data_IF_956031129728
#
_entry.id   IF_956031129728
#
_cell.length_a   1.000
_cell.length_b   1.000
_cell.length_c   1.000
_cell.angle_alpha   90.00
_cell.angle_beta   90.00
_cell.angle_gamma   90.00
#
_symmetry.space_group_name_H-M   'P 1'
#
loop_
_entity.id
_entity.type
_entity.pdbx_description
1 polymer ?
#
# COMPACT_ATOMS: atom_id res chain seq x y z
N UNK A 1 -18.48 1.92 20.37
CA UNK A 1 -20.19 2.31 20.24
C UNK A 1 -20.80 1.11 19.40
N UNK A 2 -20.32 0.72 18.50
CA UNK A 2 -20.75 -0.26 17.79
C UNK A 2 -21.23 -1.94 18.80
N UNK A 3 -20.18 -2.11 19.50
CA UNK A 3 -20.04 -3.19 20.38
C UNK A 3 -21.29 -2.65 21.33
N UNK A 4 -21.34 -2.07 21.69
CA UNK A 4 -22.31 -1.65 23.06
C UNK A 4 -23.19 -1.46 22.55
N UNK A 5 -24.15 -1.02 21.63
CA UNK A 5 -25.63 -1.09 20.74
C UNK A 5 -25.65 -2.58 20.70
N UNK A 6 -24.55 -3.40 19.93
CA UNK A 6 -24.70 -4.84 19.72
C UNK A 6 -25.55 -5.44 20.94
N UNK A 7 -24.28 -5.34 22.15
CA UNK A 7 -24.68 -6.02 23.04
C UNK A 7 -25.83 -5.65 23.52
N UNK A 8 -26.40 -4.25 23.78
CA UNK A 8 -27.56 -3.69 24.37
C UNK A 8 -28.86 -4.52 23.54
N UNK A 9 -29.09 -4.23 21.99
CA UNK A 9 -29.85 -4.97 21.67
C UNK A 9 -29.64 -6.31 21.93
N UNK A 10 -28.98 -7.46 21.99
CA UNK A 10 -29.19 -8.79 22.35
C UNK A 10 -29.34 -8.91 23.61
N UNK A 11 -28.97 -7.96 24.65
CA UNK A 11 -29.20 -7.85 26.30
C UNK A 11 -31.24 -7.60 26.00
N UNK A 12 -31.42 -6.48 25.67
CA UNK A 12 -33.14 -6.50 24.84
C UNK A 12 -33.76 -7.44 24.93
N UNK A 13 -33.22 -8.37 23.75
CA UNK A 13 -33.79 -9.65 22.99
C UNK A 13 -33.79 -10.47 23.82
N UNK A 14 -32.82 -10.98 25.17
CA UNK A 14 -33.00 -12.18 26.08
C UNK A 14 -33.51 -11.43 27.44
N UNK A 15 -33.72 -10.69 27.37
CA UNK A 15 -35.08 -10.20 28.43
C UNK A 15 -36.27 -10.29 27.93
N UNK A 16 -36.67 -9.71 26.89
CA UNK A 16 -38.22 -9.90 26.41
C UNK A 16 -38.17 -11.24 26.25
N UNK A 17 -37.54 -12.24 25.79
CA UNK A 17 -37.74 -13.67 25.51
C UNK A 17 -37.71 -14.28 27.39
N UNK A 18 -37.15 -13.77 27.62
CA UNK A 18 -37.50 -14.58 29.52
C UNK A 18 -39.01 -13.60 29.70
N UNK A 19 -39.22 -12.85 29.61
CA UNK A 19 -40.40 -11.99 30.08
C UNK A 19 -41.76 -13.17 29.23
N UNK A 20 -41.80 -13.71 28.27
CA UNK A 20 -42.58 -14.23 27.91
C UNK A 20 -42.67 -15.77 28.26
N UNK A 21 -41.64 -16.33 28.35
CA UNK A 21 -41.70 -17.59 28.88
C UNK A 21 -41.98 -17.51 30.63
N UNK A 22 -41.89 -16.60 31.26
CA UNK A 22 -42.10 -16.59 33.00
C UNK A 22 -43.93 -16.65 32.59
N UNK A 23 -44.62 -15.58 31.88
CA UNK A 23 -46.19 -15.27 31.65
C UNK A 23 -46.83 -16.92 30.70
N UNK A 24 -46.24 -17.48 29.97
CA UNK A 24 -46.98 -18.73 29.62
C UNK A 24 -47.13 -19.53 30.32
N UNK A 25 -46.13 -19.57 31.43
CA UNK A 25 -45.80 -21.03 31.98
C UNK A 25 -45.29 -22.37 31.46
N UNK A 26 -44.47 -22.10 30.45
CA UNK A 26 -43.72 -23.29 29.43
C UNK A 26 -42.79 -24.12 30.79
N UNK A 27 -43.02 -25.47 31.01
CA UNK A 27 -42.34 -26.32 31.07
C UNK A 27 -40.77 -25.97 31.24
N UNK A 28 -39.85 -26.09 32.32
CA UNK A 28 -38.80 -25.45 32.47
C UNK A 28 -37.53 -26.32 31.16
N UNK A 29 -38.23 -27.78 30.89
CA UNK A 29 -37.03 -28.21 29.77
C UNK A 29 -37.36 -27.62 28.09
N UNK A 30 -38.44 -26.87 28.06
CA UNK A 30 -38.31 -25.89 26.90
C UNK A 30 -37.86 -25.04 26.99
N UNK A 31 -37.70 -23.91 27.70
CA UNK A 31 -37.05 -22.84 28.39
C UNK A 31 -35.33 -23.02 28.18
N UNK A 32 -34.74 -24.29 27.88
CA UNK A 32 -33.46 -24.61 27.92
C UNK A 32 -33.13 -24.60 26.09
N UNK A 33 -34.35 -25.06 25.35
CA UNK A 33 -34.20 -25.33 24.42
C UNK A 33 -34.42 -23.91 23.71
N UNK A 34 -35.25 -22.95 23.90
CA UNK A 34 -35.17 -21.90 23.24
C UNK A 34 -34.06 -20.99 23.50
N UNK A 35 -33.63 -21.16 24.73
CA UNK A 35 -32.28 -20.20 24.88
C UNK A 35 -31.00 -20.49 24.48
N UNK A 36 -30.89 -21.94 24.12
CA UNK A 36 -30.31 -22.71 22.99
C UNK A 36 -30.19 -22.59 21.56
N UNK A 37 -30.95 -21.91 20.84
CA UNK A 37 -31.75 -21.66 19.75
C UNK A 37 -31.40 -20.18 19.62
N UNK A 38 -32.03 -19.56 20.70
CA UNK A 38 -31.58 -18.12 20.49
C UNK A 38 -29.86 -18.22 20.33
N UNK A 39 -28.79 -18.76 21.08
CA UNK A 39 -27.72 -18.61 21.35
C UNK A 39 -27.02 -19.25 20.03
N UNK A 40 -27.57 -20.07 19.53
CA UNK A 40 -27.20 -20.62 17.84
C UNK A 40 -27.41 -19.62 16.89
N UNK A 41 -28.65 -19.11 16.84
CA UNK A 41 -28.75 -17.71 15.96
C UNK A 41 -27.96 -16.99 15.77
N UNK A 42 -27.43 -16.91 17.40
CA UNK A 42 -26.66 -15.43 17.72
C UNK A 42 -25.32 -15.71 17.09
N UNK A 43 -24.77 -16.73 17.16
CA UNK A 43 -23.51 -17.06 16.51
C UNK A 43 -23.48 -17.23 15.76
N UNK A 44 -24.30 -17.68 14.61
CA UNK A 44 -24.50 -17.36 13.34
C UNK A 44 -25.02 -16.11 12.42
N UNK A 45 -25.66 -15.16 13.09
CA UNK A 45 -25.83 -14.13 12.42
C UNK A 45 -25.32 -13.02 12.74
N UNK A 46 -23.86 -13.10 13.75
CA UNK A 46 -23.27 -11.92 14.59
C UNK A 46 -22.03 -11.90 13.59
N UNK A 47 -21.50 -13.11 13.17
CA UNK A 47 -20.50 -13.00 11.96
C UNK A 47 -21.09 -12.20 10.61
N UNK A 48 -21.88 -12.53 10.60
CA UNK A 48 -22.76 -12.22 8.97
C UNK A 48 -23.19 -9.96 8.83
N UNK A 49 -23.71 -9.80 10.11
CA UNK A 49 -23.01 -8.31 10.43
C UNK A 49 -22.00 -7.72 10.24
N UNK A 50 -21.05 -8.33 10.93
CA UNK A 50 -19.33 -7.94 11.23
C UNK A 50 -18.30 -7.48 10.12
N UNK A 51 -19.57 -8.45 9.22
CA UNK A 51 -18.80 -7.96 7.73
C UNK A 51 -19.60 -6.45 7.02
N UNK A 52 -20.15 -5.83 7.21
CA UNK A 52 -20.78 -4.52 6.83
C UNK A 52 -19.33 -3.51 6.43
N UNK A 53 -18.80 -3.93 5.49
CA UNK A 53 -17.75 -3.16 5.00
C UNK A 53 -18.02 -1.98 5.03
N UNK A 54 -17.45 -1.48 5.74
CA UNK A 54 -17.34 0.00 5.81
C UNK A 54 -17.03 0.55 4.70
N UNK A 55 -18.42 1.10 3.61
CA UNK A 55 -18.46 1.98 2.85
C UNK A 55 -17.06 3.13 3.50
N UNK A 56 -16.08 2.93 2.51
CA UNK A 56 -15.31 4.28 2.93
C UNK A 56 -16.14 5.12 2.31
N UNK A 57 -16.86 6.44 3.17
CA UNK A 57 -17.06 7.58 2.32
C UNK A 57 -16.34 8.04 1.44
N UNK A 58 -16.53 8.37 0.17
CA UNK A 58 -15.26 8.85 -0.49
C UNK A 58 -15.35 10.70 -0.50
N UNK A 59 -14.44 11.07 0.38
CA UNK A 59 -14.06 12.65 0.17
C UNK A 59 -14.22 12.83 1.84
N UNK A 60 -14.23 11.78 2.92
CA UNK A 60 -14.22 12.77 4.50
C UNK A 60 -12.65 12.02 4.97
N UNK A 61 -12.53 12.78 5.75
CA UNK A 61 -11.52 13.02 6.63
C UNK A 61 -12.25 11.68 7.75
N UNK A 62 -11.38 10.89 7.81
CA UNK A 62 -11.92 10.12 9.19
C UNK A 62 -10.65 9.64 10.36
N UNK A 63 -9.67 10.68 9.95
CA UNK A 63 -8.50 10.48 11.07
C UNK A 63 -7.90 12.29 11.19
N UNK A 64 -7.21 12.38 12.51
CA UNK A 64 -6.63 13.63 12.67
C UNK A 64 -5.00 13.60 11.84
N UNK A 65 -4.78 14.79 11.02
CA UNK A 65 -3.36 14.80 10.70
C UNK A 65 -2.53 15.37 11.46
N UNK A 66 -1.88 14.60 12.69
CA UNK A 66 -1.06 15.08 13.37
C UNK A 66 0.32 15.32 12.97
N UNK A 67 0.85 16.05 13.56
CA UNK A 67 2.72 16.51 13.47
C UNK A 67 3.05 15.81 14.73
N UNK A 68 4.24 14.65 14.76
CA UNK A 68 4.84 14.20 15.51
C UNK A 68 5.83 15.52 16.30
N UNK A 69 5.99 15.44 17.26
CA UNK A 69 7.07 16.29 17.94
C UNK A 69 8.24 15.59 18.10
N UNK A 70 8.11 13.97 18.57
CA UNK A 70 9.26 13.85 19.00
C UNK A 70 10.10 13.17 17.80
N UNK A 71 9.81 12.68 16.78
CA UNK A 71 9.93 11.65 15.27
C UNK A 71 9.48 12.88 14.18
N UNK A 72 10.21 14.09 13.90
CA UNK A 72 9.70 14.88 12.82
C UNK A 72 10.13 14.32 11.74
N UNK A 73 9.75 14.38 10.71
CA UNK A 73 9.76 13.68 9.44
C UNK A 73 10.94 14.46 8.66
N UNK A 74 11.94 13.54 8.43
CA UNK A 74 13.40 13.66 7.81
C UNK A 74 13.02 13.37 6.00
N UNK A 75 13.06 14.78 5.46
CA UNK A 75 13.12 14.35 4.09
C UNK A 75 14.30 13.73 3.29
N UNK A 76 14.31 13.28 2.18
CA UNK A 76 15.08 12.58 1.06
C UNK A 76 15.20 11.11 1.04
N UNK A 77 15.23 10.46 0.49
CA UNK A 77 15.96 9.28 -0.05
C UNK A 77 17.05 8.59 0.36
N UNK A 78 16.91 7.87 0.19
CA UNK A 78 18.64 6.81 0.25
C UNK A 78 19.12 6.83 -1.16
N UNK A 79 20.31 6.61 -1.54
CA UNK A 79 21.11 6.30 -2.98
C UNK A 79 20.62 4.85 -3.74
N UNK A 80 19.84 4.16 -3.36
CA UNK A 80 19.05 3.10 -3.90
C UNK A 80 17.84 3.33 -4.07
N UNK A 81 17.02 2.35 -5.16
CA UNK A 81 15.99 1.99 -5.44
C UNK A 81 16.03 0.88 -6.33
N UNK A 82 14.89 -0.04 -6.23
CA UNK A 82 14.99 -1.27 -6.85
C UNK A 82 13.64 -1.06 -7.91
N UNK A 83 13.74 -1.57 -9.08
CA UNK A 83 13.08 -1.57 -10.53
C UNK A 83 12.84 -2.76 -10.83
N UNK A 84 11.96 -3.28 -11.08
CA UNK A 84 11.12 -4.41 -11.92
C UNK A 84 10.27 -3.78 -12.60
N UNK A 85 10.16 -5.43 -13.75
CA UNK A 85 9.02 -4.93 -14.75
C UNK A 85 7.56 -5.65 -14.22
N UNK A 86 6.93 -4.31 -14.64
CA UNK A 86 5.18 -4.59 -14.08
C UNK A 86 4.76 -5.58 -14.65
N UNK A 87 4.98 -6.31 -15.82
CA UNK A 87 4.22 -7.24 -16.38
C UNK A 87 4.95 -8.92 -15.72
N UNK A 88 6.22 -8.43 -14.86
CA UNK A 88 6.64 -9.61 -14.23
C UNK A 88 5.88 -9.99 -13.20
N UNK A 89 5.08 -8.84 -12.58
CA UNK A 89 4.65 -9.15 -10.90
C UNK A 89 3.60 -9.96 -11.18
N UNK A 90 3.70 -11.20 -10.46
CA UNK A 90 1.72 -11.51 -10.50
C UNK A 90 1.02 -11.25 -9.79
N UNK A 91 1.60 -10.77 -8.51
CA UNK A 91 0.49 -10.35 -7.11
C UNK A 91 1.39 -9.71 -6.24
N UNK A 92 0.62 -8.72 -5.67
CA UNK A 92 0.48 -8.01 -4.09
C UNK A 92 0.11 -8.41 -3.11
N UNK A 93 0.39 -8.93 -1.71
CA UNK A 93 0.15 -9.12 -0.82
C UNK A 93 -0.37 -7.43 0.16
N UNK A 94 -1.61 -7.69 0.43
CA UNK A 94 -1.59 -6.56 1.38
C UNK A 94 -2.32 -6.80 2.83
N UNK A 95 -1.51 -5.77 3.80
CA UNK A 95 -2.47 -5.82 5.28
C UNK A 95 -3.79 -5.64 5.20
N UNK A 96 -4.20 -5.30 6.19
CA UNK A 96 -5.71 -5.48 6.63
C UNK A 96 -6.02 -3.99 6.54
N UNK A 97 -5.38 -3.10 5.87
CA UNK A 97 -5.55 -1.24 5.83
C UNK A 97 -5.77 -1.53 4.45
N UNK A 98 -5.30 -1.95 3.20
CA UNK A 98 -5.55 -2.10 1.78
C UNK A 98 -4.27 -1.32 1.04
N UNK A 99 -3.42 -0.54 2.01
CA UNK A 99 -2.96 0.43 1.54
C UNK A 99 -1.23 -0.22 1.71
N UNK A 100 -0.87 -1.09 2.49
CA UNK A 100 0.27 -1.49 2.63
C UNK A 100 0.59 -2.80 2.37
N UNK A 101 1.79 -3.11 1.56
CA UNK A 101 1.56 -3.84 0.94
C UNK A 101 2.82 -4.98 1.93
N UNK A 102 2.60 -5.98 2.04
CA UNK A 102 3.58 -6.57 2.82
C UNK A 102 4.17 -7.81 2.31
N UNK A 103 3.94 -8.03 1.09
CA UNK A 103 5.10 -9.22 -0.08
C UNK A 103 4.23 -8.69 -1.37
N UNK A 104 5.51 -9.26 -2.35
CA UNK A 104 5.49 -9.02 -3.62
C UNK A 104 6.25 -10.26 -4.59
N UNK A 105 5.38 -10.61 -5.21
CA UNK A 105 5.32 -11.88 -6.37
C UNK A 105 5.60 -12.10 -7.52
N UNK A 106 6.77 -12.26 -7.88
CA UNK A 106 7.17 -12.49 -9.50
C UNK A 106 7.05 -13.69 -9.64
N UNK A 107 7.23 -13.39 -11.50
CA UNK A 107 6.98 -14.68 -12.51
C UNK A 107 8.16 -15.43 -12.24
N UNK A 108 8.24 -16.82 -12.34
CA UNK A 108 9.22 -17.80 -12.01
C UNK A 108 10.24 -17.06 -13.00
N UNK A 109 11.92 -17.52 -12.68
CA UNK A 109 12.66 -16.46 -12.93
C UNK A 109 13.04 -14.82 -13.14
N UNK A 110 11.45 -14.59 -13.26
CA UNK A 110 11.90 -13.05 -13.13
C UNK A 110 12.54 -12.39 -11.95
N UNK A 111 13.09 -11.33 -11.95
CA UNK A 111 14.20 -10.88 -10.77
C UNK A 111 13.93 -9.06 -11.42
N UNK A 112 14.13 -8.59 -10.08
CA UNK A 112 14.12 -7.27 -9.74
C UNK A 112 15.14 -6.23 -10.23
N UNK A 113 15.80 -5.45 -9.99
CA UNK A 113 16.65 -4.74 -10.75
C UNK A 113 18.03 -3.61 -10.01
N UNK A 114 18.47 -3.32 -9.50
CA UNK A 114 19.34 -2.66 -8.19
C UNK A 114 19.01 -0.67 -9.31
N UNK A 115 18.88 0.51 -8.80
CA UNK A 115 19.36 1.89 -9.67
C UNK A 115 20.25 1.96 -8.51
N UNK A 116 21.75 2.30 -8.38
CA UNK A 116 22.33 3.07 -7.55
C UNK A 116 22.26 4.57 -8.36
N UNK A 117 22.09 5.65 -6.81
CA UNK A 117 21.86 6.47 -7.10
C UNK A 117 23.24 7.39 -6.08
N UNK A 118 23.38 8.54 -6.36
CA UNK A 118 24.34 9.58 -5.38
C UNK A 118 23.49 10.65 -4.93
N UNK A 119 24.08 11.38 -3.71
CA UNK A 119 23.80 12.47 -3.39
C UNK A 119 22.41 12.77 -4.01
N UNK A 120 21.15 12.39 -3.05
CA UNK A 120 19.73 12.41 -3.53
C UNK A 120 19.48 12.14 -5.15
N UNK A 121 20.16 11.75 -5.89
CA UNK A 121 20.12 11.23 -7.33
C UNK A 121 18.69 10.35 -7.35
N UNK A 122 17.68 9.78 -6.72
CA UNK A 122 16.75 9.06 -6.58
C UNK A 122 15.66 10.14 -5.98
N UNK A 123 14.61 10.64 -7.09
CA UNK A 123 13.80 12.09 -6.28
C UNK A 123 12.14 11.27 -6.95
N UNK A 124 11.71 10.68 -5.88
CA UNK A 124 10.64 9.91 -6.19
C UNK A 124 9.28 11.12 -5.82
N UNK A 125 7.87 11.58 -6.41
CA UNK A 125 6.43 12.22 -6.01
C UNK A 125 5.92 11.86 -6.27
N UNK A 126 4.71 11.86 -6.07
CA UNK A 126 3.70 11.62 -6.02
C UNK A 126 2.45 13.00 -6.11
N UNK A 127 1.67 13.25 -7.02
CA UNK A 127 0.88 14.46 -7.12
C UNK A 127 -0.76 14.19 -7.06
N UNK A 128 -1.88 14.80 -6.56
CA UNK A 128 -2.95 14.20 -6.68
C UNK A 128 -3.17 15.16 -8.27
N UNK A 129 -3.74 14.59 -8.84
CA UNK A 129 -4.47 15.38 -10.20
C UNK A 129 -5.83 14.96 -10.37
N UNK A 130 -6.59 15.59 -11.14
CA UNK A 130 -7.93 15.29 -11.96
C UNK A 130 -7.98 14.95 -13.21
N UNK A 131 -8.45 13.52 -13.55
CA UNK A 131 -9.00 13.07 -15.04
C UNK A 131 -10.43 13.03 -15.29
N UNK A 132 -10.82 13.56 -16.43
CA UNK A 132 -11.80 13.91 -16.35
C UNK A 132 -13.06 14.01 -14.88
N UNK A 133 -13.59 13.14 -14.32
CA UNK A 133 -14.68 13.04 -13.10
C UNK A 133 -13.60 12.69 -12.22
N UNK A 134 -12.94 11.78 -12.30
CA UNK A 134 -12.02 11.42 -11.12
C UNK A 134 -10.67 11.98 -10.65
N UNK A 135 -11.01 11.99 -9.33
CA UNK A 135 -9.54 12.35 -8.89
C UNK A 135 -8.02 11.33 -8.96
N UNK A 136 -7.13 11.44 -8.86
CA UNK A 136 -5.99 9.72 -9.52
C UNK A 136 -4.85 10.71 -9.34
N UNK A 137 -3.81 10.27 -8.84
CA UNK A 137 -2.25 10.55 -8.62
C UNK A 137 -1.50 10.13 -9.45
N UNK A 138 -0.74 11.13 -9.64
CA UNK A 138 0.97 10.77 -10.85
C UNK A 138 1.70 10.07 -9.89
N UNK A 139 2.39 9.52 -10.33
CA UNK A 139 3.80 8.66 -10.06
C UNK A 139 4.55 9.50 -10.45
N UNK A 140 6.09 9.75 -9.86
CA UNK A 140 7.12 10.04 -10.59
C UNK A 140 8.42 9.64 -10.25
N UNK A 141 9.07 8.69 -10.53
CA UNK A 141 10.28 8.63 -9.88
C UNK A 141 11.27 9.21 -10.87
N UNK A 142 12.40 10.47 -10.51
CA UNK A 142 13.48 10.59 -11.08
C UNK A 142 14.76 9.83 -10.84
N UNK A 143 15.66 9.27 -11.21
CA UNK A 143 17.09 8.85 -11.09
C UNK A 143 17.83 9.87 -12.25
N UNK A 144 18.87 9.12 -11.67
CA UNK A 144 20.37 9.62 -12.19
C UNK A 144 21.51 8.27 -13.05
N UNK A 145 21.62 8.14 -13.71
CA UNK A 145 22.99 6.97 -14.09
C UNK A 145 24.02 7.54 -14.68
N UNK A 146 25.18 6.81 -13.65
CA UNK A 146 26.37 7.26 -13.43
C UNK A 146 27.54 6.27 -14.15
N UNK A 147 26.69 5.45 -14.99
CA UNK A 147 27.14 4.11 -15.95
C UNK A 147 26.88 4.70 -17.64
N UNK A 148 27.89 4.93 -18.36
CA UNK A 148 28.06 5.67 -19.64
C UNK A 148 28.30 4.61 -20.61
N UNK A 149 28.62 3.20 -19.94
CA UNK A 149 29.11 2.03 -20.82
C UNK A 149 27.93 1.68 -21.73
N UNK A 150 28.54 0.67 -23.25
CA UNK A 150 27.79 0.28 -23.97
C UNK A 150 26.45 -0.26 -23.41
N UNK A 151 26.86 -1.63 -22.26
CA UNK A 151 25.77 -2.17 -21.83
C UNK A 151 24.74 -1.44 -21.25
N UNK A 152 25.11 -0.11 -20.04
CA UNK A 152 24.02 0.25 -19.91
C UNK A 152 22.92 1.18 -20.73
N UNK A 153 23.65 1.83 -22.01
CA UNK A 153 22.53 2.51 -23.78
C UNK A 153 21.88 1.04 -24.12
N UNK A 154 22.55 0.13 -23.96
CA UNK A 154 21.38 -1.16 -24.34
C UNK A 154 20.78 -1.14 -23.54
N UNK A 155 20.98 -1.93 -22.26
CA UNK A 155 19.75 -1.38 -21.08
C UNK A 155 18.32 -0.44 -21.64
N UNK A 156 18.96 0.84 -21.40
CA UNK A 156 18.05 2.21 -21.49
C UNK A 156 17.35 1.63 -23.03
N UNK A 157 17.88 1.10 -23.96
CA UNK A 157 17.14 1.34 -24.98
C UNK A 157 16.06 -0.17 -25.60
N UNK A 158 16.03 -0.78 -24.67
CA UNK A 158 15.07 -1.71 -23.70
C UNK A 158 14.13 -1.28 -23.10
N UNK A 159 14.39 -0.48 -21.92
CA UNK A 159 13.50 0.10 -21.23
C UNK A 159 12.57 1.01 -22.31
N UNK A 160 12.73 1.76 -23.02
CA UNK A 160 12.01 2.81 -23.55
C UNK A 160 10.49 2.51 -23.62
N UNK A 161 9.69 1.31 -24.09
CA UNK A 161 8.62 0.99 -24.27
C UNK A 161 8.38 0.11 -22.95
N UNK A 162 8.87 -0.03 -22.19
CA UNK A 162 8.14 -0.82 -21.01
C UNK A 162 8.07 -0.42 -19.85
N UNK A 163 7.02 -0.62 -19.09
CA UNK A 163 6.72 -0.54 -17.88
C UNK A 163 6.95 -1.15 -16.75
N UNK A 164 6.90 -0.17 -15.39
CA UNK A 164 7.57 -0.50 -14.39
C UNK A 164 7.12 -0.20 -12.87
N UNK A 165 7.87 -1.23 -12.01
CA UNK A 165 7.18 -0.61 -10.56
C UNK A 165 8.47 -0.45 -9.94
N UNK A 166 8.69 0.74 -9.27
CA UNK A 166 9.76 1.27 -8.35
C UNK A 166 9.71 1.27 -6.96
N UNK A 167 10.77 0.48 -6.11
CA UNK A 167 10.70 0.70 -4.76
C UNK A 167 11.36 1.57 -4.35
N UNK A 168 11.63 2.85 -3.54
CA UNK A 168 12.66 3.67 -3.14
C UNK A 168 12.77 3.88 -1.51
N UNK A 169 13.59 3.83 -0.67
CA UNK A 169 14.04 3.72 0.55
C UNK A 169 13.93 5.41 1.30
N UNK A 170 13.29 5.62 2.11
CA UNK A 170 12.98 6.74 2.77
C UNK A 170 14.29 7.12 3.87
N UNK A 171 14.76 7.91 4.02
CA UNK A 171 15.40 8.11 5.58
C UNK A 171 14.71 8.40 6.27
N UNK A 172 13.54 9.17 6.73
CA UNK A 172 12.42 8.98 7.32
C UNK A 172 11.80 7.39 7.65
N UNK A 173 12.25 6.39 8.48
CA UNK A 173 11.81 5.19 8.65
C UNK A 173 10.61 5.43 9.34
N UNK A 174 10.27 5.96 9.74
CA UNK A 174 8.40 6.05 10.53
C UNK A 174 8.85 4.86 11.87
N UNK A 175 7.55 4.92 12.81
CA UNK A 175 7.76 4.06 13.50
C UNK A 175 8.03 2.30 13.52
N UNK A 176 9.00 1.83 13.88
CA UNK A 176 9.32 0.54 13.69
C UNK A 176 9.96 0.51 11.99
N UNK A 177 10.13 1.07 11.00
CA UNK A 177 10.21 1.04 9.84
C UNK A 177 9.01 0.95 9.23
N UNK A 178 7.83 1.67 9.51
CA UNK A 178 6.47 1.39 8.81
C UNK A 178 6.42 2.23 7.39
N UNK A 179 7.51 3.61 7.43
CA UNK A 179 7.60 4.57 6.52
C UNK A 179 9.09 4.19 5.61
N UNK A 180 9.88 3.44 5.47
CA UNK A 180 10.75 3.31 5.27
C UNK A 180 10.94 3.37 4.00
N UNK A 181 10.30 2.16 3.34
CA UNK A 181 9.96 1.79 1.54
C UNK A 181 8.41 2.12 1.24
N UNK A 182 8.68 2.91 -0.32
CA UNK A 182 7.26 2.98 -0.91
C UNK A 182 7.68 2.41 -2.17
N UNK A 183 6.12 1.67 -2.40
CA UNK A 183 6.32 1.66 -3.87
C UNK A 183 5.33 2.30 -4.85
N UNK A 184 6.04 2.70 -5.94
CA UNK A 184 5.30 3.58 -7.04
C UNK A 184 5.10 2.34 -8.31
N UNK A 185 4.12 3.16 -9.08
CA UNK A 185 3.60 2.68 -10.18
C UNK A 185 2.77 1.01 -9.60
N UNK A 186 2.27 0.47 -8.65
CA UNK A 186 1.70 -0.56 -7.76
C UNK A 186 0.88 -1.27 -9.09
N UNK A 187 -0.12 -0.30 -9.31
CA UNK A 187 -1.43 -0.56 -9.91
C UNK A 187 -1.17 -0.19 -11.55
N UNK A 188 -0.84 0.99 -12.34
CA UNK A 188 -0.59 0.68 -13.26
C UNK A 188 0.80 0.70 -14.46
N UNK A 189 1.54 0.90 -13.42
CA UNK A 189 2.98 0.95 -13.91
C UNK A 189 3.55 2.57 -13.94
N UNK A 190 4.87 2.53 -14.16
CA UNK A 190 5.67 3.44 -14.69
C UNK A 190 5.91 3.41 -15.92
N UNK A 191 6.03 4.63 -16.63
CA UNK A 191 6.90 4.57 -18.17
C UNK A 191 7.87 5.39 -18.00
N UNK A 192 9.03 5.18 -18.77
CA UNK A 192 10.27 5.84 -18.59
C UNK A 192 9.93 6.74 -20.09
N UNK A 193 9.98 7.73 -19.61
CA UNK A 193 9.96 8.97 -20.12
C UNK A 193 10.53 9.78 -20.54
N UNK A 194 11.56 9.97 -20.22
CA UNK A 194 13.08 11.11 -20.20
C UNK A 194 14.06 9.81 -20.14
N UNK A 195 14.98 10.27 -21.12
CA UNK A 195 16.41 9.49 -20.80
C UNK A 195 16.82 10.93 -21.53
N UNK A 196 17.90 11.78 -20.78
CA UNK A 196 18.50 12.94 -21.14
C UNK A 196 19.89 12.66 -20.75
N UNK A 197 20.94 13.43 -21.59
CA UNK A 197 22.43 13.01 -20.95
C UNK A 197 23.19 14.00 -22.37
N UNK A 198 23.56 15.17 -21.19
CA UNK A 198 24.52 16.71 -21.43
C UNK A 198 25.69 16.20 -21.19
N UNK A 199 26.66 15.43 -21.88
CA UNK A 199 28.11 15.59 -21.33
C UNK A 199 28.73 16.69 -20.84
N UNK A 200 28.57 17.64 -21.47
CA UNK A 200 29.15 18.96 -20.67
C UNK A 200 28.52 19.58 -19.33
N UNK A 201 27.36 19.04 -19.10
CA UNK A 201 26.32 19.49 -17.80
C UNK A 201 27.48 19.30 -16.53
N UNK A 202 27.59 20.24 -15.82
CA UNK A 202 28.45 20.16 -14.39
C UNK A 202 27.87 19.49 -13.20
N UNK A 203 26.66 19.93 -13.58
CA UNK A 203 25.65 19.67 -12.60
C UNK A 203 25.37 17.96 -12.69
N UNK A 204 25.45 17.23 -13.78
CA UNK A 204 25.25 15.97 -13.76
C UNK A 204 26.20 15.29 -13.87
N UNK A 205 27.42 16.03 -14.52
CA UNK A 205 29.00 15.48 -14.72
C UNK A 205 28.81 14.60 -15.65
N UNK A 206 27.68 14.77 -16.16
CA UNK A 206 26.70 13.94 -17.82
C UNK A 206 26.89 12.88 -17.66
N UNK A 207 25.85 12.09 -16.61
CA UNK A 207 25.03 11.41 -16.37
C UNK A 207 23.97 11.23 -16.97
N UNK A 208 23.30 10.02 -17.03
CA UNK A 208 22.10 10.01 -17.58
C UNK A 208 21.45 10.22 -16.82
N UNK A 209 19.85 11.26 -17.29
CA UNK A 209 18.91 11.68 -16.07
C UNK A 209 17.65 10.87 -17.06
N UNK A 210 17.12 10.06 -15.89
CA UNK A 210 15.80 9.29 -15.83
C UNK A 210 14.57 9.89 -15.55
N UNK A 211 13.36 9.67 -15.90
CA UNK A 211 12.45 9.96 -15.27
C UNK A 211 11.36 9.35 -15.60
N UNK A 212 10.58 8.15 -14.54
CA UNK A 212 9.63 7.17 -14.89
C UNK A 212 8.69 7.91 -14.47
N UNK A 213 7.39 7.74 -15.20
CA UNK A 213 6.59 8.34 -14.81
C UNK A 213 4.51 7.74 -15.56
N UNK A 214 3.70 7.92 -14.70
CA UNK A 214 2.56 7.71 -14.90
C UNK A 214 2.07 8.04 -15.66
N UNK A 215 2.01 7.56 -16.79
CA UNK A 215 1.77 8.23 -18.44
C UNK A 215 0.05 8.26 -18.34
N UNK A 216 -0.37 7.36 -19.45
CA UNK A 216 -2.01 7.75 -19.59
C UNK A 216 -2.75 7.43 -18.53
N UNK A 217 -2.13 5.65 -17.98
CA UNK A 217 -2.82 5.30 -16.61
C UNK A 217 -2.53 5.59 -15.40
N UNK A 218 -3.05 6.57 -14.88
CA UNK A 218 -2.96 7.18 -13.59
C UNK A 218 -3.14 6.09 -12.27
N UNK A 219 -2.31 6.14 -11.29
CA UNK A 219 -2.53 4.93 -10.08
C UNK A 219 -3.75 6.26 -9.27
N UNK A 220 -4.40 5.18 -8.95
CA UNK A 220 -5.92 5.35 -7.59
C UNK A 220 -5.44 5.80 -6.40
N UNK A 221 -4.01 5.82 -6.20
CA UNK A 221 -3.42 5.60 -4.92
C UNK A 221 -2.50 6.63 -4.67
N UNK A 222 -1.86 7.17 -3.66
CA UNK A 222 -0.64 7.19 -3.13
C UNK A 222 0.04 6.34 -3.30
N UNK A 223 1.33 6.48 -3.38
CA UNK A 223 2.63 5.67 -3.34
C UNK A 223 2.27 4.58 -2.16
N UNK A 224 2.08 2.90 -2.14
CA UNK A 224 2.13 2.11 -1.20
C UNK A 224 3.56 1.62 -0.43
N UNK A 225 3.22 1.67 1.39
CA UNK A 225 4.18 1.11 2.35
C UNK A 225 4.24 -0.06 1.79
N UNK A 226 5.63 -0.02 2.27
CA UNK A 226 5.94 -2.09 1.79
C UNK A 226 6.89 -2.09 2.75
N UNK A 227 5.99 -2.98 4.19
CA UNK A 227 6.02 -2.67 5.58
C UNK A 227 5.52 -4.48 6.18
N UNK A 228 6.17 -5.13 7.22
CA UNK A 228 5.94 -6.37 7.35
C UNK A 228 5.72 -6.56 8.71
N UNK A 229 6.70 -6.35 9.45
CA UNK A 229 6.95 -6.35 11.17
C UNK A 229 7.50 -5.35 11.71
N UNK A 230 8.72 -5.07 10.62
CA UNK A 230 10.39 -4.48 11.16
C UNK A 230 10.60 -3.78 9.90
N UNK A 231 11.44 -2.41 9.79
CA UNK A 231 12.58 -2.39 8.89
C UNK A 231 13.42 -3.61 8.31
N UNK A 232 14.25 -4.03 9.37
CA UNK A 232 15.12 -5.02 8.58
C UNK A 232 14.21 -6.26 7.87
N UNK A 233 13.10 -6.74 8.08
CA UNK A 233 12.29 -7.52 7.45
C UNK A 233 11.21 -7.47 6.31
N UNK A 234 11.21 -5.66 6.30
CA UNK A 234 10.65 -5.34 4.94
C UNK A 234 11.82 -5.29 3.97
N UNK A 235 12.91 -4.99 4.62
CA UNK A 235 14.13 -4.87 3.81
C UNK A 235 14.79 -5.92 3.24
N UNK A 236 14.64 -7.50 4.19
CA UNK A 236 15.14 -8.47 3.35
C UNK A 236 13.94 -8.91 2.24
N UNK A 237 12.92 -8.26 2.55
CA UNK A 237 11.58 -8.96 1.12
C UNK A 237 12.68 -8.17 -0.12
N UNK A 238 12.58 -6.65 -0.41
CA UNK A 238 13.23 -6.00 -1.18
C UNK A 238 14.37 -6.51 -1.75
N UNK A 239 15.33 -6.80 -0.94
CA UNK A 239 16.92 -7.63 -0.99
C UNK A 239 16.85 -8.67 -2.10
N UNK A 240 15.43 -9.75 -1.29
CA UNK A 240 15.19 -11.04 -2.16
C UNK A 240 14.28 -11.01 -3.31
N UNK A 241 14.17 -9.94 -4.01
CA UNK A 241 13.37 -9.72 -5.10
C UNK A 241 14.34 -9.52 -6.20
N UNK A 242 15.78 -9.18 -5.33
CA UNK A 242 16.71 -8.50 -6.47
C UNK A 242 18.15 -10.47 -6.72
#
# INVERSE_FOLDING_TARGET
>A
MKKLISFLLSLTMLLSLSAIISTTGLEPSLSVGVAFAVTVVHSFVAPMFNGVALVTVCGEISASILKSCTTPIQGGTRDRAVIMNFDDILSYSYAADGETITDIVLASGAVAYQIDGKNNSIAPKASLIKVGFNKMFDHTVMAKGFDISPAIKSQLNSMKDGRFVIITENYFKGTSGNSAFEVYGATSGLELTVIERDPNNADTQGAFDFTFFTDVNKEPRLPNALFITSYAASKAIVDALL
#
